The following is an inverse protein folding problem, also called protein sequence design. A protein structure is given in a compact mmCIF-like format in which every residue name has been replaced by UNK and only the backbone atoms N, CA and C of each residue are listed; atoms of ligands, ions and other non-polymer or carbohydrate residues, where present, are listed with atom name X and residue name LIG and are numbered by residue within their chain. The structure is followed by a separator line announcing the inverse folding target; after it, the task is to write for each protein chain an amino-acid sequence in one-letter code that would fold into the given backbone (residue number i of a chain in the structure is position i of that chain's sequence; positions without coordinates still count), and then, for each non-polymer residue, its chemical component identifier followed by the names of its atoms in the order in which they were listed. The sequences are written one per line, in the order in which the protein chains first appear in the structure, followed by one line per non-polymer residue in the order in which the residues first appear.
data_IF_484226146100
#
_entry.id   IF_484226146100
#
_cell.length_a   1.000
_cell.length_b   1.000
_cell.length_c   1.000
_cell.angle_alpha   90.00
_cell.angle_beta   90.00
_cell.angle_gamma   90.00
#
_symmetry.space_group_name_H-M   'P 1'
#
loop_
_entity.id
_entity.type
_entity.pdbx_description
1 polymer ?
#
# COMPACT_ATOMS: atom_id res chain seq x y z
N UNK A 1 15.97 -7.42 12.39
CA UNK A 1 15.89 -8.41 11.68
C UNK A 1 16.10 -7.67 9.82
N UNK A 2 17.58 -8.21 9.04
CA UNK A 2 17.51 -7.86 7.89
C UNK A 2 16.86 -8.60 7.12
N UNK A 3 15.65 -7.80 6.72
CA UNK A 3 14.57 -8.44 4.86
C UNK A 3 15.49 -7.91 3.77
N UNK A 4 17.10 -8.13 3.79
CA UNK A 4 17.44 -8.24 2.56
C UNK A 4 18.39 -9.56 2.53
N UNK A 5 18.12 -10.71 1.31
CA UNK A 5 18.61 -11.46 1.54
C UNK A 5 20.66 -10.73 1.12
N UNK A 6 21.52 -10.86 1.82
CA UNK A 6 22.72 -10.68 1.53
C UNK A 6 23.19 -11.37 0.35
N UNK A 7 23.23 -10.74 -0.92
CA UNK A 7 23.72 -11.35 -1.50
C UNK A 7 25.20 -11.46 -1.41
N UNK A 8 26.16 -12.73 -1.47
CA UNK A 8 27.28 -13.04 -1.14
C UNK A 8 27.85 -12.23 -2.17
N UNK A 9 27.91 -10.72 -2.84
CA UNK A 9 28.18 -10.05 -3.71
C UNK A 9 28.30 -8.88 -3.25
N UNK A 10 29.33 -8.29 -2.95
CA UNK A 10 29.13 -6.82 -2.32
C UNK A 10 28.61 -5.78 -3.84
N UNK A 11 28.63 -4.31 -3.19
CA UNK A 11 28.00 -3.50 -4.76
C UNK A 11 29.15 -3.49 -5.71
N UNK A 12 28.69 -3.75 -6.59
CA UNK A 12 29.70 -2.74 -7.74
C UNK A 12 30.63 -2.10 -8.20
N UNK A 13 30.06 -1.03 -7.70
CA UNK A 13 30.96 -0.13 -7.05
C UNK A 13 32.14 0.31 -6.17
N UNK A 14 31.44 -0.41 -5.42
CA UNK A 14 32.22 -1.03 -4.28
C UNK A 14 33.69 -1.90 -4.44
N UNK A 15 33.68 -2.47 -5.63
CA UNK A 15 34.67 -3.65 -6.03
C UNK A 15 35.66 -2.74 -7.08
N UNK A 16 34.89 -1.84 -7.59
CA UNK A 16 35.23 -0.80 -8.40
C UNK A 16 36.48 0.19 -8.01
N UNK A 17 35.91 0.82 -6.69
CA UNK A 17 36.40 1.74 -6.17
C UNK A 17 37.69 1.36 -5.29
N UNK A 18 37.75 0.31 -4.79
CA UNK A 18 38.29 -0.79 -3.58
C UNK A 18 38.88 -1.77 -4.31
N UNK A 19 39.84 -2.29 -4.86
CA UNK A 19 40.40 -3.07 -5.65
C UNK A 19 40.67 -4.88 -4.43
N UNK A 20 41.06 -3.82 -3.20
CA UNK A 20 41.29 -4.87 -1.96
C UNK A 20 40.28 -5.64 -1.11
N UNK A 21 39.03 -5.15 -1.63
CA UNK A 21 38.06 -5.42 -1.10
C UNK A 21 37.58 -7.15 -2.06
N UNK A 22 38.31 -7.38 -3.32
CA UNK A 22 38.36 -8.66 -4.15
C UNK A 22 39.42 -9.75 -3.22
N UNK A 23 38.81 -11.12 -3.85
CA UNK A 23 39.58 -11.94 -3.35
C UNK A 23 40.37 -12.49 -3.77
N UNK A 24 42.06 -12.53 -3.75
CA UNK A 24 43.05 -13.13 -3.99
C UNK A 24 42.89 -14.73 -4.63
N UNK A 25 43.10 -14.91 -5.60
CA UNK A 25 43.78 -16.83 -5.90
C UNK A 25 44.99 -16.90 -5.34
N UNK A 26 45.51 -18.34 -4.90
CA UNK A 26 46.87 -18.72 -4.52
C UNK A 26 47.90 -18.03 -5.41
N UNK A 27 47.75 -18.10 -6.86
CA UNK A 27 49.01 -17.17 -7.90
C UNK A 27 48.72 -15.42 -7.99
N UNK A 28 47.66 -15.07 -7.21
CA UNK A 28 47.76 -13.53 -6.93
C UNK A 28 47.00 -13.12 -7.75
N UNK A 29 46.04 -13.79 -8.30
CA UNK A 29 45.38 -13.25 -9.74
C UNK A 29 44.18 -12.50 -8.72
N UNK A 30 43.54 -11.70 -8.93
CA UNK A 30 42.55 -10.80 -8.32
C UNK A 30 41.11 -11.40 -8.71
N UNK A 31 39.95 -12.15 -8.02
CA UNK A 31 39.10 -12.11 -8.26
C UNK A 31 38.16 -11.13 -9.18
N UNK A 32 37.27 -10.99 -10.31
CA UNK A 32 36.56 -10.33 -11.22
C UNK A 32 35.64 -10.23 -10.71
N UNK A 33 34.71 -8.90 -10.60
CA UNK A 33 33.19 -8.43 -10.11
C UNK A 33 32.55 -9.46 -11.01
N UNK A 34 31.38 -9.79 -10.08
CA UNK A 34 29.97 -10.54 -10.83
C UNK A 34 29.47 -11.61 -10.64
N UNK A 35 30.38 -12.61 -9.53
CA UNK A 35 30.07 -13.82 -9.56
C UNK A 35 29.92 -13.69 -7.56
N UNK A 36 29.79 -15.19 -7.13
CA UNK A 36 29.47 -14.89 -5.21
C UNK A 36 30.48 -15.21 -4.41
N UNK A 37 30.76 -14.48 -3.11
CA UNK A 37 31.95 -14.81 -2.39
C UNK A 37 33.27 -14.46 -2.96
N UNK A 38 33.41 -13.07 -3.92
CA UNK A 38 34.40 -12.48 -4.24
C UNK A 38 35.07 -11.47 -3.66
N UNK A 39 34.22 -10.98 -2.27
CA UNK A 39 35.53 -10.38 -1.10
C UNK A 39 36.66 -10.97 -0.27
N UNK A 40 37.49 -10.22 -0.35
CA UNK A 40 38.66 -10.94 0.40
C UNK A 40 37.62 -10.31 2.28
N UNK A 41 37.62 -11.94 2.79
CA UNK A 41 37.94 -11.36 4.10
C UNK A 41 38.57 -10.71 5.02
N UNK A 42 39.74 -10.38 4.93
CA UNK A 42 40.94 -9.86 5.33
C UNK A 42 41.10 -8.35 5.34
N UNK A 43 39.81 -8.00 4.13
CA UNK A 43 40.19 -6.30 3.72
C UNK A 43 39.34 -5.59 4.90
N UNK A 44 40.22 -5.15 5.09
CA UNK A 44 39.67 -3.46 6.50
C UNK A 44 38.87 -2.52 5.62
N UNK A 45 39.07 -2.71 4.44
CA UNK A 45 37.73 -1.89 3.46
C UNK A 45 36.73 -2.33 3.48
N UNK A 46 36.84 -3.83 3.20
CA UNK A 46 35.55 -4.67 2.98
C UNK A 46 35.19 -4.82 4.76
N UNK A 47 35.34 -4.71 5.74
CA UNK A 47 35.04 -4.57 7.25
C UNK A 47 34.25 -3.19 7.34
N UNK A 48 35.24 -2.26 7.52
CA UNK A 48 34.48 -0.79 6.95
C UNK A 48 33.10 -0.59 6.31
N UNK A 49 33.22 -0.65 5.61
CA UNK A 49 32.05 -0.75 4.67
C UNK A 49 30.88 -1.88 4.78
N UNK A 50 30.92 -2.78 5.42
CA UNK A 50 30.08 -3.52 5.65
C UNK A 50 29.65 -3.34 7.27
N UNK A 51 30.75 -2.96 8.02
CA UNK A 51 30.28 -2.53 9.28
C UNK A 51 28.96 -0.75 8.75
N UNK A 52 29.27 -0.23 8.32
CA UNK A 52 28.55 1.34 7.83
C UNK A 52 27.59 0.88 7.35
N UNK A 53 27.24 -0.20 6.34
CA UNK A 53 25.95 -0.77 5.98
C UNK A 53 25.29 -1.37 6.92
N UNK A 54 25.73 -2.39 7.92
CA UNK A 54 24.98 -2.76 9.01
C UNK A 54 24.01 -2.05 9.94
N UNK A 55 25.34 -1.02 10.04
CA UNK A 55 24.74 0.10 11.65
C UNK A 55 23.53 1.02 10.37
N UNK A 56 23.41 1.74 8.71
CA UNK A 56 22.46 2.44 8.55
C UNK A 56 21.17 2.15 8.71
N UNK A 57 20.83 3.42 9.07
CA UNK A 57 19.18 3.40 9.30
C UNK A 57 18.13 3.30 8.07
N UNK A 58 17.30 2.20 7.94
CA UNK A 58 16.74 2.39 7.33
C UNK A 58 15.13 2.40 7.36
N UNK A 59 14.59 4.01 7.01
CA UNK A 59 14.03 4.60 7.24
C UNK A 59 12.64 4.62 6.30
N UNK A 60 11.51 4.07 6.08
CA UNK A 60 10.74 3.96 5.34
C UNK A 60 9.09 5.36 5.49
N UNK A 61 8.66 6.61 4.86
CA UNK A 61 7.78 7.50 4.72
C UNK A 61 6.78 6.84 4.80
N UNK A 62 6.40 5.36 4.52
CA UNK A 62 5.24 5.03 3.71
C UNK A 62 5.23 3.21 4.57
N UNK A 63 3.70 3.44 4.85
CA UNK A 63 3.83 1.63 5.42
C UNK A 63 2.33 1.02 4.57
N UNK A 64 2.45 0.05 4.42
CA UNK A 64 1.28 -0.85 4.48
C UNK A 64 0.92 -1.56 5.08
N UNK A 65 -0.20 -1.74 5.37
CA UNK A 65 -0.84 -2.76 5.94
C UNK A 65 -1.21 -4.29 5.77
N UNK A 66 -0.46 -5.46 6.31
CA UNK A 66 -0.63 -6.45 6.19
C UNK A 66 -1.57 -7.53 7.48
N UNK A 67 -2.98 -7.24 6.91
CA UNK A 67 -3.82 -8.28 8.23
C UNK A 67 -4.37 -9.50 7.81
N UNK A 68 -3.83 -10.10 8.58
CA UNK A 68 -3.70 -11.49 8.38
C UNK A 68 -5.49 -12.59 8.96
N UNK A 69 -6.17 -11.30 9.69
CA UNK A 69 -7.77 -11.58 9.90
C UNK A 69 -8.61 -11.04 8.76
N UNK A 70 -8.11 -9.92 7.82
CA UNK A 70 -8.85 -9.76 6.71
C UNK A 70 -8.85 -10.32 5.53
N UNK A 71 -7.16 -11.14 5.21
CA UNK A 71 -6.56 -11.88 4.28
C UNK A 71 -7.96 -13.26 4.48
N UNK A 72 -7.60 -14.26 6.24
CA UNK A 72 -8.75 -15.32 6.09
C UNK A 72 -10.38 -14.99 6.31
N UNK A 73 -10.91 -13.98 6.39
CA UNK A 73 -12.15 -13.26 5.60
C UNK A 73 -12.08 -13.62 4.69
N UNK A 74 -11.69 -12.87 3.58
CA UNK A 74 -11.85 -13.08 2.13
C UNK A 74 -11.46 -14.28 1.87
N UNK A 75 -10.31 -15.49 2.43
CA UNK A 75 -10.27 -16.33 1.84
C UNK A 75 -11.83 -17.08 2.34
N UNK A 76 -12.24 -17.09 3.29
CA UNK A 76 -13.75 -17.82 3.46
C UNK A 76 -14.94 -17.19 2.88
N UNK A 77 -14.97 -15.56 2.56
CA UNK A 77 -16.04 -15.35 2.02
C UNK A 77 -15.22 -14.09 0.92
N UNK A 78 -14.83 -14.94 -0.17
CA UNK A 78 -14.27 -13.68 -1.17
C UNK A 78 -15.08 -13.05 -1.94
N UNK A 79 -16.72 -13.47 -2.09
CA UNK A 79 -17.51 -12.54 -3.28
C UNK A 79 -17.38 -12.50 -4.94
N UNK A 80 -16.38 -12.20 -4.58
CA UNK A 80 -16.01 -12.26 -6.29
C UNK A 80 -14.52 -13.42 -6.24
N UNK A 81 -14.76 -14.18 -7.66
CA UNK A 81 -13.63 -14.66 -7.84
C UNK A 81 -12.30 -14.34 -8.44
N UNK A 82 -12.33 -12.94 -8.34
CA UNK A 82 -11.16 -12.12 -8.53
C UNK A 82 -10.52 -11.47 -7.54
N UNK A 83 -10.97 -11.71 -6.20
CA UNK A 83 -10.82 -11.20 -4.50
C UNK A 83 -9.47 -12.17 -4.46
N UNK A 84 -8.02 -11.33 -4.62
CA UNK A 84 -7.07 -11.76 -3.88
C UNK A 84 -6.43 -11.12 -3.22
N UNK A 85 -6.54 -10.78 -1.97
CA UNK A 85 -5.74 -9.90 -0.94
C UNK A 85 -4.16 -9.50 -0.59
N UNK A 86 -3.57 -10.26 -1.45
CA UNK A 86 -1.92 -10.00 -2.23
C UNK A 86 -2.36 -9.24 -3.60
N UNK A 87 -3.05 -9.34 -4.19
CA UNK A 87 -3.29 -8.56 -5.32
C UNK A 87 -3.25 -7.13 -5.00
N UNK A 88 -4.18 -6.60 -3.95
CA UNK A 88 -4.84 -5.59 -3.09
C UNK A 88 -3.68 -4.86 -2.77
N UNK A 89 -2.72 -5.59 -2.34
CA UNK A 89 -1.34 -5.30 -1.22
C UNK A 89 -0.63 -4.83 -2.62
N UNK A 90 -0.10 -5.04 -3.30
CA UNK A 90 0.46 -5.03 -4.56
C UNK A 90 0.12 -3.85 -5.60
N UNK A 91 -1.49 -3.73 -5.57
CA UNK A 91 -2.60 -2.49 -5.84
C UNK A 91 -1.67 -0.88 -5.33
N UNK A 92 -1.75 -1.02 -4.11
CA UNK A 92 -1.17 0.34 -3.53
C UNK A 92 0.09 0.16 -3.46
N UNK A 93 1.15 -1.08 -3.23
CA UNK A 93 2.05 -0.62 -2.95
C UNK A 93 3.11 -0.81 -3.95
N UNK A 94 2.92 -0.45 -5.46
CA UNK A 94 3.72 -1.09 -6.70
C UNK A 94 3.72 0.44 -7.13
N UNK A 95 3.11 1.71 -7.43
CA UNK A 95 3.24 2.87 -7.30
C UNK A 95 4.62 3.20 -6.95
N UNK A 96 4.71 2.80 -5.37
CA UNK A 96 5.55 3.92 -5.09
C UNK A 96 7.01 2.77 -4.65
N UNK A 97 6.66 1.77 -4.95
CA UNK A 97 7.91 0.90 -5.15
C UNK A 97 8.25 1.38 -6.89
N UNK A 98 7.74 1.16 -7.51
CA UNK A 98 8.44 1.95 -9.16
C UNK A 98 9.03 3.48 -9.07
N UNK A 99 8.90 4.44 -8.13
CA UNK A 99 9.22 5.51 -7.48
C UNK A 99 10.61 5.83 -6.78
N UNK A 100 10.71 4.40 -6.37
CA UNK A 100 12.15 4.33 -5.62
C UNK A 100 11.51 4.25 -4.09
N UNK A 101 10.33 5.02 -3.78
CA UNK A 101 10.07 5.28 -2.52
C UNK A 101 10.10 3.68 -1.40
N UNK A 102 11.09 4.01 -0.41
CA UNK A 102 11.05 3.04 0.84
C UNK A 102 9.57 2.75 1.78
N UNK A 103 9.31 1.64 1.39
CA UNK A 103 7.99 1.06 2.32
C UNK A 103 8.06 0.18 3.17
N UNK A 104 7.71 0.16 4.23
CA UNK A 104 7.30 -0.90 5.05
C UNK A 104 5.93 -1.53 4.90
N UNK A 105 6.29 -3.16 5.43
CA UNK A 105 5.02 -3.76 5.53
C UNK A 105 4.87 -4.32 6.81
N UNK A 106 3.46 -4.16 7.38
CA UNK A 106 3.47 -3.98 9.22
C UNK A 106 2.20 -4.31 9.18
N UNK A 107 2.24 -5.44 10.21
CA UNK A 107 0.77 -5.77 11.17
C UNK A 107 0.06 -4.02 11.51
N UNK A 108 -1.53 -4.44 11.32
CA UNK A 108 -2.11 -3.42 12.07
C UNK A 108 -1.93 -3.45 13.53
N UNK A 109 -1.13 -3.71 14.19
CA UNK A 109 -1.06 -3.74 16.06
C UNK A 109 0.22 -2.76 16.42
N UNK A 110 1.40 -3.02 15.47
CA UNK A 110 2.47 -1.66 16.03
C UNK A 110 2.22 -0.54 15.68
N UNK A 111 3.12 0.46 16.32
CA UNK A 111 2.76 1.60 15.90
C UNK A 111 3.00 2.03 14.82
N UNK A 112 2.18 3.58 13.97
CA UNK A 112 2.36 3.61 12.52
C UNK A 112 2.88 5.52 12.28
N UNK A 113 2.73 5.80 13.99
CA UNK A 113 2.45 7.38 13.76
C UNK A 113 3.75 8.25 13.49
N UNK A 114 4.72 7.70 13.39
CA UNK A 114 6.50 8.15 12.68
C UNK A 114 5.91 8.01 10.93
N UNK A 115 5.20 7.26 10.43
CA UNK A 115 5.03 7.40 8.81
C UNK A 115 4.38 8.30 8.36
N UNK A 116 4.10 9.02 7.20
CA UNK A 116 3.57 9.96 6.62
C UNK A 116 2.43 9.86 5.46
N UNK A 117 2.46 7.97 5.44
CA UNK A 117 1.29 7.93 4.67
C UNK A 117 1.16 6.20 4.76
N UNK A 118 -0.26 5.59 5.19
CA UNK A 118 -0.65 4.55 5.66
C UNK A 118 -1.44 3.97 4.47
N UNK A 119 -1.11 2.83 3.94
CA UNK A 119 -1.81 2.11 2.88
C UNK A 119 -2.46 0.97 3.82
N UNK A 120 -4.06 1.07 3.21
CA UNK A 120 -4.71 -0.28 4.41
C UNK A 120 -5.67 -0.74 2.64
N UNK A 121 -4.91 -1.93 2.32
CA UNK A 121 -5.79 -2.70 1.47
C UNK A 121 -6.92 -3.39 2.25
N UNK A 122 -8.26 -3.24 2.05
CA UNK A 122 -9.00 -4.40 1.80
C UNK A 122 -9.28 -5.04 3.39
N UNK A 123 -9.03 -4.18 4.05
CA UNK A 123 -9.07 -4.31 5.85
C UNK A 123 -10.56 -4.44 5.96
N UNK A 124 -11.12 -5.64 5.87
CA UNK A 124 -12.66 -5.54 6.11
C UNK A 124 -12.98 -6.05 7.72
N UNK A 125 -12.22 -6.58 8.24
CA UNK A 125 -11.78 -6.52 9.47
C UNK A 125 -11.29 -5.47 10.36
N UNK A 126 -12.66 -5.20 11.38
CA UNK A 126 -11.82 -3.90 12.33
C UNK A 126 -11.52 -3.89 13.83
N UNK A 127 -10.75 -3.49 14.01
CA UNK A 127 -10.13 -3.76 15.36
C UNK A 127 -10.47 -2.37 15.97
N UNK A 128 -11.15 -2.04 17.07
CA UNK A 128 -11.25 -0.70 17.47
C UNK A 128 -10.10 -0.33 17.91
N UNK A 129 -9.17 -0.74 18.72
CA UNK A 129 -7.88 0.05 18.82
C UNK A 129 -7.24 0.38 17.74
N UNK A 130 -7.50 -0.12 16.62
CA UNK A 130 -6.91 -0.26 15.43
C UNK A 130 -7.26 1.54 14.96
N UNK A 131 -8.18 1.38 14.63
CA UNK A 131 -9.59 2.29 14.17
C UNK A 131 -8.96 3.74 14.82
N UNK A 132 -9.26 3.52 16.01
CA UNK A 132 -8.41 4.87 16.64
C UNK A 132 -7.15 5.47 16.29
N UNK A 133 -6.63 4.58 16.80
CA UNK A 133 -5.26 4.82 16.36
C UNK A 133 -4.59 5.20 14.38
N UNK A 134 -5.79 4.92 13.94
CA UNK A 134 -5.65 5.38 12.79
C UNK A 134 -6.27 6.36 12.47
N UNK A 135 -7.63 6.65 13.02
CA UNK A 135 -8.13 8.18 13.45
C UNK A 135 -6.90 8.95 13.81
N UNK A 136 -6.67 8.91 14.92
CA UNK A 136 -5.12 9.82 15.85
C UNK A 136 -4.29 10.38 14.72
N UNK A 137 -3.33 8.98 13.73
CA UNK A 137 -2.93 9.36 12.78
C UNK A 137 -3.02 10.29 11.37
N UNK A 138 -4.13 10.27 11.00
CA UNK A 138 -4.54 11.04 10.44
C UNK A 138 -5.30 12.82 10.70
N UNK A 139 -5.73 12.59 12.18
CA UNK A 139 -5.62 13.86 12.73
C UNK A 139 -4.51 14.71 13.38
N UNK A 140 -3.43 13.76 13.23
CA UNK A 140 -1.37 14.65 13.58
C UNK A 140 -1.12 14.77 12.44
N UNK A 141 -2.21 14.41 11.25
CA UNK A 141 -1.07 15.02 9.76
C UNK A 141 -0.76 13.90 8.99
N UNK A 142 -1.01 12.40 9.18
CA UNK A 142 -0.85 11.17 8.76
C UNK A 142 -2.22 11.53 7.15
N UNK A 143 -1.91 10.66 5.89
CA UNK A 143 -2.44 10.25 4.89
C UNK A 143 -2.53 8.80 4.99
N UNK A 144 -4.10 8.45 4.80
CA UNK A 144 -4.45 7.18 5.01
C UNK A 144 -4.96 6.53 3.37
N UNK A 145 -4.85 5.48 3.07
CA UNK A 145 -5.10 5.19 1.77
C UNK A 145 -6.05 4.44 1.95
N UNK A 146 -7.22 4.25 1.99
CA UNK A 146 -8.17 2.91 2.40
C UNK A 146 -8.92 2.15 0.82
N UNK A 147 -8.65 0.90 0.61
CA UNK A 147 -9.49 0.34 -0.77
C UNK A 147 -11.07 -0.28 -0.05
N UNK A 148 -11.74 -0.70 -0.86
CA UNK A 148 -12.64 -1.18 -1.03
C UNK A 148 -12.92 -2.02 -0.30
N UNK A 149 -13.82 -2.35 0.72
CA UNK A 149 -14.69 -3.14 1.54
C UNK A 149 -13.98 -2.99 2.52
N UNK A 150 -13.25 -1.89 3.07
CA UNK A 150 -12.87 -1.11 4.28
C UNK A 150 -13.94 -1.19 5.68
N UNK A 151 -13.44 -2.18 6.49
CA UNK A 151 -13.92 -1.76 7.95
C UNK A 151 -15.76 -2.58 7.93
N UNK A 152 -16.17 -3.49 6.97
CA UNK A 152 -17.46 -3.72 7.18
C UNK A 152 -17.60 -4.70 8.37
N UNK A 153 -16.68 -5.40 8.53
CA UNK A 153 -16.98 -6.59 9.80
C UNK A 153 -16.71 -6.65 11.22
N UNK A 154 -17.00 -6.34 12.35
CA UNK A 154 -16.24 -6.71 13.36
C UNK A 154 -15.33 -7.77 13.75
N UNK A 155 -14.30 -7.78 14.59
CA UNK A 155 -13.47 -8.55 15.18
C UNK A 155 -13.61 -10.22 15.14
N UNK A 156 -14.99 -10.57 15.17
CA UNK A 156 -15.43 -11.84 15.63
C UNK A 156 -16.39 -11.94 13.99
N UNK A 157 -16.15 -11.05 13.34
CA UNK A 157 -16.47 -11.52 11.51
C UNK A 157 -18.15 -11.16 11.49
N UNK A 158 -18.76 -10.76 12.33
CA UNK A 158 -20.05 -10.18 11.99
C UNK A 158 -20.03 -8.81 11.44
N UNK A 159 -21.41 -8.51 10.72
CA UNK A 159 -21.44 -7.07 10.38
C UNK A 159 -21.92 -6.10 11.55
N UNK A 160 -21.72 -4.68 11.08
CA UNK A 160 -22.32 -4.03 12.23
C UNK A 160 -23.29 -3.52 11.80
N UNK A 161 -24.43 -3.57 12.55
CA UNK A 161 -25.71 -2.93 12.33
C UNK A 161 -26.04 -1.65 12.33
N UNK A 162 -27.05 -0.89 12.20
CA UNK A 162 -26.92 0.71 12.59
C UNK A 162 -25.91 1.35 12.11
N UNK A 163 -25.26 1.09 11.48
CA UNK A 163 -24.12 2.23 10.96
C UNK A 163 -23.99 1.90 9.36
N UNK A 164 -23.30 3.08 8.71
CA UNK A 164 -22.92 2.80 7.60
C UNK A 164 -21.62 2.88 7.05
N UNK A 165 -21.69 1.61 6.18
CA UNK A 165 -20.25 1.40 5.65
C UNK A 165 -19.29 2.47 4.72
N UNK A 166 -17.82 2.48 5.37
CA UNK A 166 -17.06 1.78 6.63
C UNK A 166 -17.37 2.53 7.71
N UNK A 167 -17.85 1.30 8.83
CA UNK A 167 -17.96 1.30 9.49
C UNK A 167 -17.00 2.38 10.87
N UNK A 168 -17.62 3.17 11.45
CA UNK A 168 -16.78 4.11 12.03
C UNK A 168 -15.81 5.27 11.52
N UNK A 169 -15.85 5.04 10.41
CA UNK A 169 -14.86 6.03 9.27
C UNK A 169 -15.80 6.82 8.42
N UNK A 170 -17.00 7.04 8.50
CA UNK A 170 -17.96 7.53 7.55
C UNK A 170 -17.80 9.43 7.34
N UNK A 171 -17.25 9.97 8.78
CA UNK A 171 -16.57 11.40 8.77
C UNK A 171 -15.50 11.49 8.75
N UNK A 172 -14.48 9.99 9.02
CA UNK A 172 -12.85 10.52 8.17
C UNK A 172 -12.52 10.14 7.50
N UNK A 173 -13.21 9.47 6.28
CA UNK A 173 -12.98 9.59 4.93
C UNK A 173 -14.39 10.26 4.24
N UNK A 174 -15.29 10.86 5.10
CA UNK A 174 -16.31 12.10 4.30
C UNK A 174 -17.42 11.61 3.43
N UNK A 175 -18.18 10.50 3.84
CA UNK A 175 -19.04 10.45 2.92
C UNK A 175 -19.02 8.49 3.33
N UNK A 176 -19.77 7.55 2.23
CA UNK A 176 -20.32 6.45 2.96
C UNK A 176 -20.95 5.84 1.57
N UNK A 177 -20.22 4.01 1.94
CA UNK A 177 -20.50 2.75 1.04
C UNK A 177 -22.18 3.12 0.61
N UNK A 178 -22.94 3.49 -0.21
CA UNK A 178 -24.34 3.22 -0.88
C UNK A 178 -24.64 2.22 -1.38
N UNK A 179 -23.99 1.42 -2.18
CA UNK A 179 -24.28 0.30 -2.78
C UNK A 179 -23.08 -0.19 -2.93
N UNK A 180 -22.76 -1.74 -2.81
CA UNK A 180 -21.83 -2.88 -3.02
C UNK A 180 -22.02 -3.70 -4.05
N UNK A 181 -21.09 -4.01 -5.03
CA UNK A 181 -21.28 -5.35 -5.86
C UNK A 181 -20.06 -5.91 -6.20
N UNK A 182 -19.84 -7.17 -6.74
CA UNK A 182 -19.13 -7.63 -6.91
C UNK A 182 -18.65 -8.33 -8.10
N UNK A 183 -17.47 -7.70 -8.88
CA UNK A 183 -17.18 -8.26 -10.42
C UNK A 183 -16.82 -9.32 -10.33
N UNK A 184 -17.15 -9.90 -11.08
CA UNK A 184 -16.75 -11.38 -12.08
C UNK A 184 -15.80 -11.23 -13.36
N UNK A 185 -15.10 -12.16 -13.65
CA UNK A 185 -13.90 -12.47 -14.46
C UNK A 185 -14.79 -11.97 -15.57
N UNK A 186 -13.89 -11.05 -16.52
CA UNK A 186 -14.63 -10.15 -18.01
C UNK A 186 -15.53 -8.91 -17.68
N UNK A 187 -15.93 -8.95 -16.56
CA UNK A 187 -16.65 -7.37 -15.97
C UNK A 187 -16.01 -6.39 -15.58
N UNK A 188 -15.05 -5.15 -15.68
CA UNK A 188 -14.80 -4.05 -15.50
C UNK A 188 -16.29 -3.05 -15.52
N UNK A 189 -15.87 -2.05 -14.85
CA UNK A 189 -16.50 -0.61 -14.81
C UNK A 189 -15.65 0.34 -15.19
N UNK A 190 -16.32 1.47 -15.59
CA UNK A 190 -15.35 2.69 -16.49
C UNK A 190 -15.69 3.69 -15.07
N UNK A 191 -14.65 3.98 -15.22
CA UNK A 191 -14.43 5.25 -13.94
C UNK A 191 -14.37 6.68 -15.06
N UNK A 192 -14.50 8.03 -14.62
CA UNK A 192 -13.80 8.70 -14.95
C UNK A 192 -13.46 9.61 -13.75
N UNK A 193 -12.45 10.71 -14.41
CA UNK A 193 -11.92 11.59 -13.19
C UNK A 193 -12.60 13.11 -13.28
N UNK A 194 -12.39 13.51 -12.08
CA UNK A 194 -13.23 15.17 -12.31
C UNK A 194 -12.39 16.12 -12.02
N UNK A 195 -12.72 17.33 -11.91
CA UNK A 195 -11.91 18.60 -11.48
C UNK A 195 -10.49 18.39 -11.80
N UNK A 196 -9.74 17.96 -10.99
CA UNK A 196 -8.10 18.21 -11.48
C UNK A 196 -7.68 16.78 -12.13
N UNK A 197 -8.32 15.53 -12.14
CA UNK A 197 -9.22 14.42 -13.40
C UNK A 197 -9.68 14.54 -14.15
N UNK A 198 -10.19 15.69 -14.75
CA UNK A 198 -11.17 15.82 -15.82
C UNK A 198 -10.13 15.40 -17.22
N UNK A 199 -10.89 14.40 -18.13
CA UNK A 199 -10.46 13.76 -19.53
C UNK A 199 -9.50 12.35 -18.83
N UNK A 200 -9.33 11.92 -17.78
CA UNK A 200 -8.57 10.59 -17.49
C UNK A 200 -10.11 9.91 -17.51
N UNK A 201 -9.54 8.63 -18.22
CA UNK A 201 -10.71 7.76 -18.12
C UNK A 201 -9.85 6.40 -17.91
N UNK A 202 -10.78 5.56 -17.05
CA UNK A 202 -10.28 4.35 -16.57
C UNK A 202 -11.22 3.22 -16.48
N UNK A 203 -10.51 2.19 -15.71
CA UNK A 203 -11.45 0.90 -15.36
C UNK A 203 -11.28 0.49 -13.81
N UNK A 204 -12.48 0.47 -13.38
CA UNK A 204 -12.40 -0.50 -11.70
C UNK A 204 -12.67 -2.19 -12.29
N UNK A 205 -11.96 -2.73 -10.93
CA UNK A 205 -12.39 -4.24 -11.14
C UNK A 205 -12.47 -5.28 -9.95
N UNK A 206 -12.02 -6.56 -9.42
CA UNK A 206 -12.62 -6.94 -8.54
C UNK A 206 -14.45 -6.89 -7.21
N UNK A 207 -14.37 -5.62 -7.21
CA UNK A 207 -15.24 -4.76 -6.48
C UNK A 207 -15.77 -3.29 -6.99
N UNK A 208 -16.93 -2.99 -6.60
CA UNK A 208 -17.31 -1.33 -6.45
C UNK A 208 -18.07 -0.99 -4.84
N UNK A 209 -17.52 -0.51 -4.70
CA UNK A 209 -17.89 0.32 -2.84
C UNK A 209 -18.05 1.90 -3.64
N UNK A 210 -19.71 1.90 -4.05
CA UNK A 210 -20.25 2.84 -4.49
C UNK A 210 -20.82 3.82 -3.59
N UNK A 211 -19.69 4.95 -3.50
CA UNK A 211 -19.57 6.06 -2.25
C UNK A 211 -20.50 7.15 -2.85
N UNK A 212 -20.97 7.62 -1.90
CA UNK A 212 -22.18 8.79 -1.77
C UNK A 212 -21.46 9.86 -0.56
N UNK A 213 -20.70 10.84 -1.13
CA UNK A 213 -20.19 11.51 -0.52
C UNK A 213 -20.94 12.94 0.43
N UNK A 214 -20.25 13.19 1.61
CA UNK A 214 -20.26 14.25 2.39
C UNK A 214 -19.94 15.74 2.97
N UNK A 215 -18.86 15.54 2.57
CA UNK A 215 -17.85 16.52 3.13
C UNK A 215 -16.40 16.15 1.70
N UNK A 216 -16.04 14.89 1.36
CA UNK A 216 -15.22 13.81 0.70
C UNK A 216 -15.30 14.88 -0.57
N UNK A 217 -14.07 15.35 -1.49
CA UNK A 217 -14.08 15.40 -2.87
C UNK A 217 -13.76 14.32 -3.36
N UNK A 218 -14.95 14.00 -4.40
CA UNK A 218 -14.71 13.06 -5.35
C UNK A 218 -13.81 13.42 -6.57
N UNK A 219 -12.63 12.41 -6.50
CA UNK A 219 -11.91 12.59 -7.51
C UNK A 219 -12.11 11.71 -9.22
N UNK A 220 -12.94 10.82 -9.02
CA UNK A 220 -13.39 10.06 -9.98
C UNK A 220 -14.66 9.12 -9.30
N UNK A 221 -15.58 9.21 -10.47
CA UNK A 221 -16.91 9.10 -10.33
C UNK A 221 -16.94 7.40 -11.34
N UNK A 222 -17.58 6.50 -11.01
CA UNK A 222 -18.85 5.66 -11.56
C UNK A 222 -19.07 6.24 -13.02
N UNK A 223 -18.88 5.59 -14.47
CA UNK A 223 -19.07 6.13 -15.59
C UNK A 223 -20.32 4.91 -16.33
N UNK A 224 -21.15 4.76 -15.53
CA UNK A 224 -21.99 3.75 -16.15
C UNK A 224 -23.55 4.17 -16.10
N UNK A 225 -24.80 3.19 -16.67
CA UNK A 225 -26.46 4.33 -16.83
C UNK A 225 -26.82 4.58 -15.64
N UNK A 226 -26.59 3.83 -14.62
CA UNK A 226 -26.86 3.50 -13.43
C UNK A 226 -26.61 4.77 -12.40
N UNK A 227 -25.37 4.44 -12.20
CA UNK A 227 -24.37 4.94 -10.62
C UNK A 227 -23.58 5.96 -10.74
N UNK A 228 -23.92 6.91 -11.74
CA UNK A 228 -23.18 7.81 -12.60
C UNK A 228 -23.16 8.76 -11.10
N UNK A 229 -23.42 8.87 -10.34
CA UNK A 229 -23.74 9.70 -9.22
C UNK A 229 -23.09 9.61 -8.30
N UNK A 230 -22.16 8.47 -8.54
CA UNK A 230 -21.87 7.41 -6.79
C UNK A 230 -20.02 7.51 -7.41
N UNK A 231 -19.30 8.19 -6.18
CA UNK A 231 -17.97 8.12 -6.36
C UNK A 231 -17.00 6.66 -6.36
N UNK A 232 -16.34 6.58 -7.09
CA UNK A 232 -15.22 5.48 -7.14
C UNK A 232 -14.02 5.62 -6.13
N UNK A 233 -13.50 7.06 -6.42
CA UNK A 233 -12.09 7.62 -5.96
C UNK A 233 -12.30 8.69 -4.86
N UNK A 234 -12.35 9.18 -3.59
CA UNK A 234 -12.28 9.93 -2.69
C UNK A 234 -11.64 10.88 -2.21
N UNK A 235 -11.06 12.20 -1.78
CA UNK A 235 -10.48 12.57 -1.01
C UNK A 235 -11.20 13.59 -0.49
N UNK A 236 -11.14 12.83 1.35
CA UNK A 236 -11.36 14.18 2.17
C UNK A 236 -10.34 14.47 3.23
N UNK A 237 -10.18 15.84 3.72
CA UNK A 237 -9.63 16.62 4.41
C UNK A 237 -9.92 16.56 5.93
N UNK A 238 -9.55 15.64 6.79
CA UNK A 238 -9.80 15.67 7.87
C UNK A 238 -8.49 16.13 9.11
N UNK A 239 -9.04 16.81 9.74
CA UNK A 239 -8.07 18.06 10.69
C UNK A 239 -6.71 18.11 10.05
N UNK A 240 -5.85 17.99 10.03
CA UNK A 240 -4.43 18.41 9.89
C UNK A 240 -3.54 17.03 8.74
N UNK A 241 -4.86 15.97 8.24
CA UNK A 241 -4.48 14.84 7.29
C UNK A 241 -5.54 14.49 6.49
N UNK A 242 -5.45 13.67 5.61
CA UNK A 242 -6.20 13.42 4.67
C UNK A 242 -6.59 11.82 4.46
N UNK A 243 -7.62 11.62 4.01
CA UNK A 243 -8.26 10.13 3.95
C UNK A 243 -8.81 9.75 2.46
N UNK A 244 -8.07 8.91 1.88
CA UNK A 244 -8.38 8.81 0.14
C UNK A 244 -8.88 7.28 0.62
N UNK A 245 -9.97 7.21 -0.25
CA UNK A 245 -10.80 5.50 -0.31
C UNK A 245 -11.04 5.61 -1.41
N UNK A 246 -10.42 4.13 -2.17
CA UNK A 246 -10.55 3.75 -3.43
C UNK A 246 -11.65 2.69 -3.38
N UNK A 247 -12.82 2.82 -3.92
CA UNK A 247 -13.52 1.56 -3.89
C UNK A 247 -13.78 0.94 -5.18
N UNK A 248 -12.80 0.78 -5.48
CA UNK A 248 -12.72 -0.50 -6.66
C UNK A 248 -11.07 -1.02 -6.83
N UNK A 249 -11.17 -1.89 -7.69
CA UNK A 249 -9.63 -2.79 -8.29
C UNK A 249 -9.28 -1.75 -9.51
N UNK A 250 -8.71 -0.14 -8.88
CA UNK A 250 -8.71 0.90 -9.74
C UNK A 250 -7.09 0.30 -10.74
N UNK A 251 -7.07 0.64 -12.24
CA UNK A 251 -6.01 0.52 -12.99
C UNK A 251 -5.14 1.10 -12.70
N UNK A 252 -3.89 0.67 -13.22
CA UNK A 252 -2.44 1.24 -12.83
C UNK A 252 -2.18 2.44 -12.86
N UNK A 253 -2.82 3.32 -13.90
CA UNK A 253 -2.63 4.41 -14.26
C UNK A 253 -3.36 5.48 -13.53
N UNK A 254 -4.06 5.55 -12.80
CA UNK A 254 -5.40 6.10 -11.65
C UNK A 254 -4.02 5.81 -11.10
N UNK A 255 -4.00 4.67 -10.25
CA UNK A 255 -3.18 4.42 -9.03
C UNK A 255 -1.91 5.12 -8.89
N UNK A 256 -0.78 4.98 -10.03
CA UNK A 256 0.17 6.12 -9.89
C UNK A 256 -0.15 7.59 -10.11
N UNK A 257 -1.14 7.98 -10.45
CA UNK A 257 -1.43 9.49 -10.43
C UNK A 257 -1.50 10.02 -8.71
N UNK A 258 -2.55 8.72 -8.46
CA UNK A 258 -3.02 8.78 -6.88
C UNK A 258 -1.98 9.12 -6.16
N UNK A 259 -1.25 7.78 -6.36
CA UNK A 259 0.59 7.71 -5.16
C UNK A 259 1.53 9.06 -5.65
N UNK A 260 0.92 10.20 -6.44
CA UNK A 260 2.53 11.27 -6.74
C UNK A 260 1.67 12.66 -6.10
N UNK A 261 0.20 12.24 -5.58
CA UNK A 261 -0.46 13.15 -4.87
C UNK A 261 -0.40 13.54 -3.34
#
# INVERSE_FOLDING_TARGET
MIFGISTATMPAWLAKKHPDVLGEFEDNTKRVFGGRRQYCFNSKTYHKYTEEIINSEIKSEVAVIYDYESMASFRIQRQSFLMDYKNEVYRLYRPFYENNVNIDVIPSYVDFSEYKVLLIPTMIVFKSEVQERIREFVKNGGKVVFSFRTAIKDYYNNLTLGQYNPSFYTDLIGGFVEEIESLQEGQNVKIKGINEFEGIEGSGTVFRDMLKTTTAESLFMYDDEFYNELSAVTLNSFEKGEAYYIGTGVDNNIMDMLAKK
#
